data_IF_278333856535
#
_entry.id   IF_278333856535
#
_cell.length_a   1.000
_cell.length_b   1.000
_cell.length_c   1.000
_cell.angle_alpha   90.00
_cell.angle_beta   90.00
_cell.angle_gamma   90.00
#
_symmetry.space_group_name_H-M   'P 1'
#
loop_
_entity.id
_entity.type
_entity.pdbx_description
1 polymer ?
#
# COMPACT_ATOMS: atom_id res chain seq x y z
N UNK A 1 15.09 23.91 -15.33
CA UNK A 1 14.53 23.08 -16.41
C UNK A 1 13.14 22.24 -15.80
N UNK A 2 12.25 21.59 -16.87
CA UNK A 2 11.13 20.28 -16.23
C UNK A 2 12.31 19.24 -15.93
N UNK A 3 11.71 18.88 -14.55
CA UNK A 3 12.00 17.57 -14.15
C UNK A 3 11.69 16.40 -14.07
N UNK A 4 12.05 15.58 -14.84
CA UNK A 4 11.27 13.64 -14.90
C UNK A 4 12.10 13.09 -14.28
N UNK A 5 11.22 11.44 -13.94
CA UNK A 5 12.17 11.02 -13.11
C UNK A 5 13.26 10.45 -13.80
N UNK A 6 14.74 10.49 -12.97
CA UNK A 6 15.76 10.21 -13.52
C UNK A 6 15.83 8.37 -13.54
N UNK A 7 17.26 7.92 -14.50
CA UNK A 7 17.35 6.32 -14.19
C UNK A 7 17.97 5.72 -13.22
N UNK A 8 18.29 6.74 -12.33
CA UNK A 8 18.82 6.26 -10.83
C UNK A 8 17.27 6.06 -9.99
N UNK A 9 16.33 6.91 -10.19
CA UNK A 9 15.20 6.49 -9.50
C UNK A 9 14.41 4.86 -10.09
N UNK A 10 14.49 4.94 -11.56
CA UNK A 10 13.55 4.04 -11.49
C UNK A 10 14.69 2.56 -11.09
N UNK A 11 16.03 2.72 -11.42
CA UNK A 11 17.08 1.78 -10.74
C UNK A 11 17.34 1.51 -9.50
N UNK A 12 17.00 1.99 -8.59
CA UNK A 12 16.64 2.39 -6.96
C UNK A 12 15.18 1.81 -7.08
N UNK A 13 14.80 1.66 -7.43
CA UNK A 13 13.09 1.09 -6.77
C UNK A 13 13.07 -0.24 -7.22
N UNK A 14 13.75 -0.78 -8.84
CA UNK A 14 13.82 -2.05 -9.11
C UNK A 14 14.65 -2.85 -8.32
N UNK A 15 15.66 -2.39 -8.14
CA UNK A 15 16.53 -3.00 -7.07
C UNK A 15 16.34 -3.41 -5.82
N UNK A 16 15.76 -2.78 -5.22
CA UNK A 16 14.64 -2.37 -3.69
C UNK A 16 13.92 -3.52 -3.88
N UNK A 17 13.22 -3.22 -4.61
CA UNK A 17 12.37 -4.16 -4.79
C UNK A 17 12.42 -5.70 -5.08
N UNK A 18 13.66 -6.01 -5.88
CA UNK A 18 14.13 -7.12 -5.55
C UNK A 18 14.80 -7.89 -4.48
N UNK A 19 15.46 -7.22 -3.91
CA UNK A 19 16.38 -7.22 -2.67
C UNK A 19 15.40 -7.53 -1.77
N UNK A 20 14.42 -6.57 -1.24
CA UNK A 20 13.75 -7.28 -0.53
C UNK A 20 12.61 -7.85 -0.02
N UNK A 21 11.99 -7.51 -1.64
CA UNK A 21 10.78 -8.54 -1.98
C UNK A 21 11.12 -9.80 -3.00
N UNK A 22 11.82 -9.83 -3.50
CA UNK A 22 11.96 -10.87 -4.53
C UNK A 22 11.41 -10.91 -5.98
N UNK A 23 10.95 -9.33 -5.76
CA UNK A 23 10.10 -9.18 -7.11
C UNK A 23 10.45 -8.67 -8.37
N UNK A 24 10.48 -9.13 -9.02
CA UNK A 24 10.97 -8.73 -10.43
C UNK A 24 10.14 -7.47 -11.18
N UNK A 25 10.79 -6.35 -11.31
CA UNK A 25 9.64 -5.22 -11.49
C UNK A 25 10.38 -4.98 -12.71
N UNK A 26 9.73 -3.92 -14.00
CA UNK A 26 10.58 -3.76 -15.18
C UNK A 26 10.04 -2.06 -15.16
N UNK A 27 10.54 -1.26 -15.70
CA UNK A 27 10.29 0.43 -15.86
C UNK A 27 9.17 0.70 -16.38
N UNK A 28 8.71 -0.31 -17.09
CA UNK A 28 7.06 0.33 -17.66
C UNK A 28 5.80 0.10 -16.37
N UNK A 29 6.44 -0.89 -15.68
CA UNK A 29 5.80 -1.02 -14.44
C UNK A 29 5.09 -0.04 -13.26
N UNK A 30 6.42 0.89 -13.33
CA UNK A 30 6.43 1.58 -12.59
C UNK A 30 5.62 3.15 -12.91
N UNK A 31 5.18 3.75 -12.36
CA UNK A 31 4.30 5.42 -12.40
C UNK A 31 5.01 5.96 -11.16
N UNK A 32 5.48 6.85 -11.09
CA UNK A 32 5.55 7.91 -10.09
C UNK A 32 4.08 8.69 -9.55
N UNK A 33 4.18 9.12 -8.15
CA UNK A 33 3.28 9.57 -7.51
C UNK A 33 3.12 10.39 -6.57
N UNK A 34 2.58 11.42 -6.76
CA UNK A 34 2.68 12.86 -5.22
C UNK A 34 2.24 12.61 -4.72
N UNK A 35 2.68 11.51 -3.68
CA UNK A 35 2.34 10.73 -2.36
C UNK A 35 0.98 9.80 -2.23
N UNK A 36 0.63 8.85 -1.65
CA UNK A 36 -0.29 7.79 -1.63
C UNK A 36 -1.90 8.33 -1.50
N UNK A 37 -1.83 9.03 -1.04
CA UNK A 37 -3.72 9.73 -1.20
C UNK A 37 -4.00 10.25 -2.33
N UNK A 38 -2.90 11.23 -2.74
CA UNK A 38 -3.07 12.03 -4.11
C UNK A 38 -3.21 10.62 -4.94
N UNK A 39 -2.26 9.52 -5.03
CA UNK A 39 -2.48 8.03 -5.99
C UNK A 39 -3.93 7.83 -5.90
N UNK A 40 -4.35 7.18 -4.58
CA UNK A 40 -5.70 6.48 -4.25
C UNK A 40 -6.61 7.57 -4.80
N UNK A 41 -6.91 8.33 -4.91
CA UNK A 41 -7.57 9.58 -5.76
C UNK A 41 -7.70 9.83 -6.87
N UNK A 42 -6.43 9.49 -7.35
CA UNK A 42 -6.15 9.43 -8.98
C UNK A 42 -6.97 7.97 -9.58
N UNK A 43 -6.60 6.63 -9.01
CA UNK A 43 -7.16 5.40 -9.06
C UNK A 43 -8.64 5.28 -8.79
N UNK A 44 -8.88 6.44 -7.66
CA UNK A 44 -10.35 6.06 -7.96
C UNK A 44 -11.22 7.26 -9.27
N UNK A 45 -10.68 7.78 -9.64
CA UNK A 45 -11.36 8.59 -10.49
C UNK A 45 -10.68 8.14 -12.19
N UNK A 46 -10.00 7.59 -12.00
CA UNK A 46 -9.69 6.37 -13.43
C UNK A 46 -10.31 4.99 -13.26
N UNK A 47 -10.78 4.54 -12.26
CA UNK A 47 -11.40 2.76 -12.77
C UNK A 47 -12.24 3.36 -12.30
N UNK A 48 -13.30 3.99 -11.52
CA UNK A 48 -14.77 3.98 -11.03
C UNK A 48 -15.41 5.51 -11.58
N UNK A 49 -16.46 5.03 -11.50
CA UNK A 49 -17.36 6.91 -11.50
C UNK A 49 -18.26 6.83 -10.72
N UNK A 50 -18.71 8.32 -10.57
CA UNK A 50 -19.13 8.77 -9.22
C UNK A 50 -20.80 7.91 -9.03
N UNK A 51 -20.61 7.41 -7.81
CA UNK A 51 -21.73 6.20 -7.39
C UNK A 51 -20.94 5.50 -7.53
N UNK A 52 -20.26 4.94 -8.09
CA UNK A 52 -19.53 3.56 -7.80
C UNK A 52 -19.34 2.84 -6.40
N UNK A 53 -19.37 2.09 -5.93
CA UNK A 53 -18.59 1.43 -4.14
C UNK A 53 -17.37 1.02 -4.71
N UNK A 54 -16.39 1.74 -3.40
CA UNK A 54 -15.61 1.75 -3.12
C UNK A 54 -15.33 1.04 -1.90
N UNK A 55 -14.48 -0.71 -1.63
CA UNK A 55 -14.84 -0.99 0.00
C UNK A 55 -13.38 -0.65 0.52
N UNK A 56 -13.86 -0.60 1.71
CA UNK A 56 -12.37 -0.36 3.33
C UNK A 56 -12.90 -1.66 4.07
N UNK A 57 -11.60 -1.28 4.98
CA UNK A 57 -11.69 -2.60 6.35
C UNK A 57 -11.57 -1.76 7.42
N UNK A 58 -12.05 -1.08 7.99
CA UNK A 58 -12.60 -0.40 9.60
C UNK A 58 -12.12 -1.08 10.56
N UNK A 59 -11.45 -0.87 11.74
CA UNK A 59 -10.59 0.36 11.90
C UNK A 59 -9.24 0.72 10.66
N UNK A 60 -9.25 1.73 9.83
CA UNK A 60 -8.56 2.19 8.43
C UNK A 60 -7.81 3.63 8.52
N UNK A 61 -7.17 3.66 8.12
CA UNK A 61 -6.53 5.04 7.78
C UNK A 61 -7.53 5.92 7.58
N UNK A 62 -7.72 6.51 7.63
CA UNK A 62 -8.96 7.30 7.74
C UNK A 62 -9.16 8.19 6.50
N UNK A 63 -8.23 8.31 5.52
CA UNK A 63 -8.12 9.48 4.19
C UNK A 63 -8.37 8.13 3.43
N UNK A 64 -8.77 6.82 3.52
CA UNK A 64 -9.33 5.97 2.78
C UNK A 64 -10.56 5.94 2.59
N UNK A 65 -11.38 5.92 2.95
CA UNK A 65 -12.71 6.80 3.29
C UNK A 65 -13.30 8.02 2.88
N UNK A 66 -12.22 8.58 3.47
CA UNK A 66 -11.90 10.59 3.24
C UNK A 66 -12.39 11.31 1.51
N UNK A 67 -11.62 9.91 0.91
CA UNK A 67 -10.90 10.37 -0.32
C UNK A 67 -11.96 9.58 -1.27
N UNK A 68 -12.25 8.79 -1.21
CA UNK A 68 -13.41 8.13 -1.47
C UNK A 68 -14.77 8.99 -1.97
N UNK A 69 -15.16 9.32 -0.52
CA UNK A 69 -16.55 10.47 -0.29
C UNK A 69 -16.29 11.59 -1.35
N UNK A 70 -15.35 12.19 -0.92
CA UNK A 70 -15.24 13.40 -2.03
C UNK A 70 -14.73 13.44 -3.19
N UNK A 71 -14.51 12.42 -4.07
CA UNK A 71 -14.57 11.91 -5.01
C UNK A 71 -15.67 11.02 -5.44
N UNK A 72 -17.15 11.47 -4.15
CA UNK A 72 -18.39 11.34 -4.96
C UNK A 72 -18.57 9.40 -5.03
N UNK A 73 -18.08 8.52 -4.36
CA UNK A 73 -18.25 7.14 -4.64
C UNK A 73 -18.54 6.80 -3.37
N UNK A 74 -19.34 6.05 -3.54
CA UNK A 74 -19.83 5.58 -2.16
C UNK A 74 -19.23 4.50 -1.43
N UNK A 75 -19.15 4.54 0.31
CA UNK A 75 -17.47 4.19 0.80
C UNK A 75 -18.58 2.69 1.26
N UNK A 76 -18.02 1.39 0.68
CA UNK A 76 -18.68 0.28 1.50
C UNK A 76 -17.74 -0.39 2.57
N UNK A 77 -18.34 -0.37 4.21
CA UNK A 77 -17.60 -0.49 5.14
C UNK A 77 -18.05 -2.54 5.21
N UNK A 78 -16.47 -3.25 5.26
CA UNK A 78 -16.46 -4.13 5.86
C UNK A 78 -15.20 -4.48 6.89
N UNK A 79 -15.93 -4.26 8.13
CA UNK A 79 -14.86 -3.87 9.45
C UNK A 79 -14.38 -5.21 9.88
N UNK A 80 -13.31 -5.23 9.85
CA UNK A 80 -12.51 -6.13 11.01
C UNK A 80 -12.72 -6.62 12.90
N UNK A 81 -13.23 -7.26 12.64
CA UNK A 81 -13.55 -8.46 13.89
C UNK A 81 -12.29 -8.21 14.96
N UNK A 82 -12.14 -7.57 16.28
CA UNK A 82 -10.92 -8.06 17.16
C UNK A 82 -11.49 -9.18 17.59
N UNK A 83 -10.73 -10.19 17.84
CA UNK A 83 -10.21 -11.59 18.37
C UNK A 83 -8.44 -12.18 18.52
N UNK A 84 -8.78 -12.55 19.85
CA UNK A 84 -7.62 -12.40 20.76
C UNK A 84 -6.77 -11.75 20.56
N UNK A 85 -7.19 -10.39 21.02
CA UNK A 85 -6.28 -8.90 20.46
C UNK A 85 -5.74 -8.87 19.10
N UNK A 86 -6.16 -9.47 18.30
CA UNK A 86 -5.97 -9.11 17.07
C UNK A 86 -7.13 -8.88 16.05
N UNK A 87 -7.18 -8.23 14.84
CA UNK A 87 -7.94 -7.57 14.13
C UNK A 87 -7.58 -8.61 12.88
N UNK A 88 -9.14 -9.20 12.61
CA UNK A 88 -9.38 -10.23 11.41
C UNK A 88 -10.30 -9.80 10.76
N UNK A 89 -10.29 -11.01 9.29
CA UNK A 89 -11.28 -10.46 8.42
C UNK A 89 -12.27 -11.50 8.29
N UNK A 90 -13.39 -10.75 8.95
CA UNK A 90 -14.55 -11.89 8.56
C UNK A 90 -15.14 -11.92 7.19
N UNK A 91 -14.32 -13.35 6.64
CA UNK A 91 -14.42 -13.84 5.07
C UNK A 91 -15.66 -13.50 4.89
N UNK A 92 -16.88 -14.10 5.24
CA UNK A 92 -18.19 -14.36 5.01
C UNK A 92 -19.11 -12.95 4.69
N UNK A 93 -18.69 -11.95 5.89
CA UNK A 93 -19.06 -10.62 5.53
C UNK A 93 -18.65 -10.31 4.59
N UNK A 94 -17.32 -10.32 4.40
CA UNK A 94 -16.34 -9.63 3.17
C UNK A 94 -16.92 -10.24 1.86
N UNK A 95 -17.04 -11.29 1.55
CA UNK A 95 -17.89 -11.95 0.46
C UNK A 95 -19.31 -11.35 0.03
N UNK A 96 -19.58 -10.81 0.96
CA UNK A 96 -21.13 -10.20 0.83
C UNK A 96 -20.96 -8.96 0.61
N UNK A 97 -20.21 -8.11 1.69
CA UNK A 97 -19.58 -6.83 1.04
C UNK A 97 -19.00 -6.11 0.11
N UNK A 98 -18.15 -7.07 -0.33
CA UNK A 98 -17.18 -6.74 -2.17
C UNK A 98 -18.34 -6.80 -3.03
N UNK A 99 -19.72 -7.32 -2.81
CA UNK A 99 -20.97 -7.43 -4.30
C UNK A 99 -21.43 -6.18 -4.78
N UNK A 100 -20.79 -6.15 -5.88
CA UNK A 100 -21.32 -4.27 -6.54
C UNK A 100 -20.10 -3.45 -6.59
N UNK A 101 -19.21 -3.99 -5.13
CA UNK A 101 -18.02 -2.78 -5.16
C UNK A 101 -16.94 -2.92 -6.19
N UNK A 102 -16.49 -1.77 -6.83
CA UNK A 102 -16.10 -1.28 -8.22
C UNK A 102 -14.56 -1.31 -7.99
N UNK A 103 -14.05 -1.56 -6.67
CA UNK A 103 -12.37 -1.13 -5.76
C UNK A 103 -12.75 -1.59 -4.48
N UNK A 104 -11.53 -2.34 -3.97
CA UNK A 104 -11.02 -2.46 -2.60
C UNK A 104 -9.61 -1.36 -2.43
N UNK A 105 -9.54 -0.91 -1.38
CA UNK A 105 -8.66 -0.18 -0.85
C UNK A 105 -8.11 -1.19 0.23
N UNK A 106 -6.83 -1.54 0.36
CA UNK A 106 -6.29 -2.70 0.81
C UNK A 106 -4.96 -1.92 1.92
N UNK A 107 -4.85 -1.85 2.91
CA UNK A 107 -3.87 -1.60 3.94
C UNK A 107 -3.40 -2.82 3.79
N UNK A 108 -1.79 -2.55 3.67
CA UNK A 108 -1.36 -4.03 3.94
C UNK A 108 0.43 -3.42 4.38
N UNK A 109 1.13 -3.43 4.85
CA UNK A 109 0.55 -4.18 6.38
C UNK A 109 -0.82 -3.00 6.83
N UNK A 110 -1.57 -3.44 7.55
CA UNK A 110 -2.49 -2.37 8.24
C UNK A 110 -2.44 -1.78 9.46
N UNK A 111 -2.79 -0.02 8.70
CA UNK A 111 -2.95 0.82 9.54
C UNK A 111 -4.03 1.10 9.95
N UNK A 112 -4.75 1.22 11.32
CA UNK A 112 -3.81 1.40 12.57
C UNK A 112 -3.52 -0.05 13.22
N UNK A 113 -4.59 -0.94 12.51
CA UNK A 113 -4.58 -1.87 13.05
C UNK A 113 -3.20 -3.00 13.71
N UNK A 114 -1.99 -2.40 13.21
CA UNK A 114 -0.35 -2.96 13.49
C UNK A 114 -0.73 -4.34 12.94
N UNK A 115 -1.89 -4.83 12.01
CA UNK A 115 -1.57 -6.39 11.35
C UNK A 115 -0.55 -6.63 10.15
N UNK A 116 -0.39 -7.48 10.09
CA UNK A 116 0.66 -8.06 8.94
C UNK A 116 -0.19 -9.07 8.43
N UNK A 117 -0.84 -9.17 6.94
CA UNK A 117 -1.93 -10.25 6.73
C UNK A 117 -0.56 -11.20 6.22
N UNK A 118 -1.35 -12.56 6.49
CA UNK A 118 -0.79 -13.74 6.29
C UNK A 118 -0.88 -14.24 4.88
N UNK A 119 -0.04 -14.33 4.18
CA UNK A 119 -0.22 -15.45 2.69
C UNK A 119 -1.75 -16.04 2.13
N UNK A 120 -2.15 -16.71 3.11
CA UNK A 120 -3.68 -17.43 3.09
C UNK A 120 -4.34 -16.32 3.15
N UNK A 121 -4.90 -14.83 4.18
CA UNK A 121 -5.92 -13.86 4.25
C UNK A 121 -5.43 -13.20 2.60
N UNK A 122 -4.76 -12.76 2.16
CA UNK A 122 -4.06 -12.21 1.24
C UNK A 122 -4.36 -12.79 -0.58
N UNK A 123 -3.90 -13.97 -0.27
CA UNK A 123 -4.70 -15.04 -1.53
C UNK A 123 -6.53 -15.22 -1.69
N UNK A 124 -6.80 -14.92 -0.15
CA UNK A 124 -8.67 -15.41 -0.47
C UNK A 124 -9.33 -13.91 -0.45
N UNK A 125 -8.44 -12.98 0.17
CA UNK A 125 -9.00 -11.26 -0.68
C UNK A 125 -8.80 -11.39 -2.37
N UNK A 126 -7.49 -11.64 -2.45
CA UNK A 126 -7.09 -11.90 -4.38
C UNK A 126 -8.38 -12.44 -4.78
N UNK A 127 -8.92 -13.94 -4.23
CA UNK A 127 -9.33 -14.61 -5.43
C UNK A 127 -11.10 -14.04 -4.95
N UNK A 128 -11.48 -13.60 -4.00
CA UNK A 128 -12.86 -12.73 -3.71
C UNK A 128 -12.66 -11.57 -4.71
N UNK A 129 -12.31 -10.62 -4.78
CA UNK A 129 -11.89 -9.64 -5.17
C UNK A 129 -11.96 -9.93 -7.05
N UNK A 130 -11.00 -10.77 -7.44
CA UNK A 130 -10.94 -11.27 -9.04
C UNK A 130 -12.32 -11.90 -9.14
N UNK A 131 -12.89 -12.52 -8.54
CA UNK A 131 -14.42 -13.62 -8.68
C UNK A 131 -15.39 -12.17 -8.97
N UNK A 132 -15.26 -11.44 -8.06
CA UNK A 132 -16.78 -10.24 -7.97
C UNK A 132 -16.45 -8.95 -9.08
N UNK A 133 -14.94 -9.20 -9.47
CA UNK A 133 -14.60 -8.01 -10.90
C UNK A 133 -14.24 -7.04 -9.57
N UNK A 134 -13.92 -6.91 -8.78
CA UNK A 134 -13.49 -5.79 -7.61
C UNK A 134 -11.79 -5.44 -7.68
N UNK A 135 -11.34 -4.26 -8.48
CA UNK A 135 -10.27 -3.79 -8.52
C UNK A 135 -9.26 -3.53 -7.10
N UNK A 136 -8.07 -4.38 -6.88
CA UNK A 136 -7.48 -3.88 -5.36
C UNK A 136 -6.59 -3.03 -5.50
N UNK A 137 -7.02 -2.03 -5.08
CA UNK A 137 -5.33 -1.52 -4.66
C UNK A 137 -4.74 -1.46 -3.26
N UNK A 138 -3.59 -1.78 -3.52
CA UNK A 138 -2.64 -2.55 -1.79
C UNK A 138 -1.73 -1.00 -1.66
N UNK A 139 -2.22 -0.10 -0.38
CA UNK A 139 -1.51 0.52 -0.03
C UNK A 139 -0.44 -0.28 0.76
N UNK A 140 0.89 -0.28 0.33
CA UNK A 140 2.40 -0.69 0.68
C UNK A 140 3.01 0.17 1.19
N UNK A 141 3.00 1.55 2.32
CA UNK A 141 3.66 1.98 2.73
C UNK A 141 4.46 1.93 3.65
N UNK A 142 3.95 1.43 4.07
CA UNK A 142 4.31 0.42 5.74
C UNK A 142 4.90 -0.85 5.39
N UNK A 143 5.08 -1.35 4.53
CA UNK A 143 5.72 -2.89 3.94
C UNK A 143 7.23 -3.17 4.86
N UNK A 144 8.12 -1.82 4.25
CA UNK A 144 9.59 -1.53 4.84
C UNK A 144 9.57 -1.60 6.74
N UNK A 145 8.75 -1.42 7.05
CA UNK A 145 8.45 -1.50 8.18
C UNK A 145 7.72 -2.26 9.15
N UNK A 146 7.87 -3.53 8.31
CA UNK A 146 7.67 -4.44 9.26
C UNK A 146 8.60 -5.31 10.48
N UNK A 147 8.06 -5.83 11.61
CA UNK A 147 8.61 -5.80 12.84
C UNK A 147 8.87 -7.64 12.72
N UNK A 148 10.11 -8.08 12.58
CA UNK A 148 10.04 -9.13 13.07
C UNK A 148 9.44 -9.90 14.27
N UNK A 149 9.15 -11.61 14.33
CA UNK A 149 9.58 -12.48 13.20
C UNK A 149 8.55 -12.08 12.19
N UNK A 150 7.74 -11.32 12.16
CA UNK A 150 6.45 -10.80 10.56
C UNK A 150 7.46 -10.64 9.62
N UNK A 151 7.06 -11.22 8.48
CA UNK A 151 7.61 -10.75 7.21
C UNK A 151 6.68 -10.04 6.08
N UNK A 152 6.19 -8.73 5.24
CA UNK A 152 5.56 -8.64 4.51
C UNK A 152 5.31 -9.32 3.29
N UNK A 153 4.38 -9.55 2.91
CA UNK A 153 4.08 -10.40 1.99
C UNK A 153 3.19 -9.38 0.43
N UNK A 154 3.39 -8.68 -0.36
CA UNK A 154 3.71 -8.19 -1.41
C UNK A 154 2.44 -8.68 -1.81
N UNK A 155 1.09 -7.97 -2.39
CA UNK A 155 -0.09 -8.05 -2.45
C UNK A 155 -0.03 -8.90 -4.01
N UNK A 156 0.49 -8.07 -4.78
CA UNK A 156 0.48 -8.91 -6.32
C UNK A 156 1.19 -9.99 -6.20
N UNK A 157 2.33 -10.52 -5.76
CA UNK A 157 3.13 -11.76 -5.47
C UNK A 157 2.00 -13.14 -5.07
N UNK A 158 1.32 -12.51 -4.73
CA UNK A 158 0.60 -13.70 -3.73
C UNK A 158 -0.30 -14.90 -4.56
N UNK A 159 -0.86 -14.31 -5.51
CA UNK A 159 -1.45 -15.08 -6.63
C UNK A 159 -1.39 -14.58 -8.03
N UNK A 160 -1.94 -15.26 -9.36
CA UNK A 160 -2.08 -14.66 -10.29
C UNK A 160 -3.12 -14.55 -10.61
N UNK A 161 -4.57 -14.25 -9.82
CA UNK A 161 -5.45 -13.59 -9.83
C UNK A 161 -4.87 -11.86 -8.76
N UNK A 162 -4.07 -11.96 -8.23
CA UNK A 162 -3.84 -10.68 -7.34
C UNK A 162 -3.14 -9.79 -8.35
N UNK A 163 -2.12 -10.61 -9.44
CA UNK A 163 -1.42 -9.76 -9.67
C UNK A 163 -2.11 -8.68 -11.10
N UNK A 164 -3.39 -10.23 -11.60
CA UNK A 164 -3.57 -9.11 -12.77
C UNK A 164 -4.86 -8.54 -12.09
N UNK A 165 -5.10 -7.97 -10.92
CA UNK A 165 -6.28 -7.37 -10.52
C UNK A 165 -6.06 -6.27 -9.18
N UNK A 166 -4.70 -5.94 -9.71
CA UNK A 166 -4.25 -5.09 -8.31
C UNK A 166 -3.21 -4.22 -8.96
N UNK A 167 -3.20 -2.94 -8.41
CA UNK A 167 -2.55 -1.71 -8.15
C UNK A 167 -1.92 -2.03 -6.49
N UNK A 168 -0.03 -1.51 -6.95
CA UNK A 168 0.37 -1.86 -5.47
C UNK A 168 1.33 -0.21 -5.51
N UNK A 169 0.39 -0.09 -4.23
CA UNK A 169 1.33 1.63 -3.78
C UNK A 169 2.27 1.76 -3.05
N UNK A 170 3.63 2.05 -3.10
CA UNK A 170 5.09 2.14 -1.85
C UNK A 170 5.63 3.12 -2.23
N UNK A 171 6.06 3.61 -1.25
CA UNK A 171 6.84 4.89 -1.12
C UNK A 171 7.88 4.86 0.18
N UNK A 172 8.89 5.00 0.31
CA UNK A 172 10.23 5.27 1.45
C UNK A 172 10.14 6.25 2.43
N UNK A 173 8.48 7.15 2.33
CA UNK A 173 8.58 8.51 3.05
C UNK A 173 8.47 7.52 4.29
N UNK A 174 7.75 6.70 4.94
CA UNK A 174 7.98 6.20 6.23
C UNK A 174 8.74 5.08 6.81
N UNK A 175 9.37 4.73 6.03
CA UNK A 175 10.17 3.61 5.88
C UNK A 175 11.89 4.67 6.64
N UNK A 176 12.08 5.68 5.99
CA UNK A 176 13.40 6.84 5.89
C UNK A 176 12.58 8.21 6.44
N UNK A 177 11.53 8.32 7.01
CA UNK A 177 11.36 9.20 7.71
C UNK A 177 10.66 10.68 6.75
N UNK A 178 10.20 11.12 5.53
CA UNK A 178 10.54 11.67 5.03
C UNK A 178 9.07 12.11 4.02
N UNK A 179 8.22 11.73 4.82
CA UNK A 179 6.81 12.39 4.49
C UNK A 179 6.27 13.20 3.35
N UNK A 180 7.46 14.43 3.72
CA UNK A 180 7.48 16.13 3.46
C UNK A 180 7.69 16.01 1.92
N UNK A 181 8.50 15.06 1.28
CA UNK A 181 9.07 14.74 -0.31
C UNK A 181 7.84 14.66 -1.36
N UNK A 182 7.04 14.23 -0.93
CA UNK A 182 5.60 13.43 -1.59
C UNK A 182 5.89 12.66 -2.52
N UNK A 183 7.08 11.43 -1.99
CA UNK A 183 7.92 10.25 -3.48
C UNK A 183 7.16 9.50 -2.77
N UNK A 184 5.73 8.78 -4.17
CA UNK A 184 5.78 7.25 -3.84
C UNK A 184 5.59 7.05 -5.27
N UNK A 185 5.38 6.00 -5.59
CA UNK A 185 5.34 4.93 -7.12
C UNK A 185 4.08 3.94 -7.23
N UNK A 186 3.41 4.19 -7.87
CA UNK A 186 2.62 3.01 -8.18
C UNK A 186 3.09 1.25 -9.16
N UNK A 187 3.20 0.59 -8.64
CA UNK A 187 3.49 -0.88 -9.57
C UNK A 187 2.23 -1.45 -10.08
N UNK A 188 2.21 -1.78 -11.18
CA UNK A 188 0.90 -2.72 -12.24
C UNK A 188 1.50 -3.27 -12.61
N UNK A 189 1.30 -4.39 -12.77
CA UNK A 189 1.76 -6.28 -13.82
C UNK A 189 0.70 -6.17 -14.74
N UNK A 190 -0.86 -5.75 -14.58
CA UNK A 190 -1.47 -6.16 -15.84
C UNK A 190 -1.10 -4.95 -16.41
N UNK A 191 -0.93 -5.65 -17.90
CA UNK A 191 -0.78 -4.03 -19.04
C UNK A 191 -1.71 -3.46 -19.56
N UNK A 192 -3.00 -3.57 -19.34
CA UNK A 192 -4.49 -3.33 -19.70
C UNK A 192 -4.68 -2.35 -18.13
N UNK A 193 -4.30 -2.46 -17.17
CA UNK A 193 -4.52 -1.86 -15.89
C UNK A 193 -3.70 -0.89 -15.79
N UNK A 194 -2.82 -0.70 -16.34
CA UNK A 194 -1.62 0.10 -16.93
C UNK A 194 -1.36 1.04 -17.38
N UNK A 195 -1.82 0.56 -18.70
CA UNK A 195 -2.02 1.51 -19.69
C UNK A 195 -2.84 2.29 -19.70
N UNK A 196 -4.02 1.86 -18.92
CA UNK A 196 -5.54 3.03 -18.71
C UNK A 196 -5.08 4.01 -17.79
N UNK A 197 -4.03 3.18 -16.59
CA UNK A 197 -3.79 4.44 -15.46
C UNK A 197 -2.64 5.52 -15.72
N UNK A 198 -1.46 4.94 -16.44
CA UNK A 198 -1.15 5.71 -17.05
C UNK A 198 -1.26 7.09 -18.41
N UNK A 199 -2.24 6.26 -19.04
CA UNK A 199 -3.07 7.22 -19.77
C UNK A 199 -3.63 8.32 -19.22
N UNK A 200 -4.46 8.09 -18.54
CA UNK A 200 -4.90 8.81 -17.30
C UNK A 200 -4.10 9.86 -16.47
N UNK A 201 -2.97 9.57 -16.22
CA UNK A 201 -1.86 10.28 -15.41
C UNK A 201 -1.33 11.10 -16.29
N UNK A 202 -1.13 10.53 -17.94
CA UNK A 202 -0.25 11.75 -18.80
C UNK A 202 -1.50 12.39 -19.28
N UNK A 203 -2.72 12.25 -19.50
CA UNK A 203 -3.63 12.90 -19.73
C UNK A 203 -3.93 14.48 -18.26
N UNK A 204 -3.74 14.19 -17.16
CA UNK A 204 -3.41 15.36 -16.45
C UNK A 204 -2.40 15.59 -15.98
N UNK A 205 -0.79 15.54 -16.42
CA UNK A 205 0.54 15.85 -16.30
C UNK A 205 0.91 15.60 -14.40
N UNK A 206 -0.38 14.05 -14.19
CA UNK A 206 -0.28 14.07 -12.99
C UNK A 206 1.06 13.02 -12.35
N UNK A 207 1.75 12.46 -13.16
CA UNK A 207 2.96 11.77 -13.18
C UNK A 207 3.99 12.33 -12.83
N UNK A 208 4.22 13.67 -12.99
CA UNK A 208 5.34 14.53 -12.90
C UNK A 208 5.97 14.64 -11.34
N UNK A 209 7.45 14.50 -10.65
CA UNK A 209 7.32 15.18 -9.60
C UNK A 209 8.79 16.20 -9.19
N UNK A 210 8.31 16.42 -8.23
CA UNK A 210 10.05 17.58 -8.48
C UNK A 210 11.30 16.94 -8.17
N UNK A 211 12.24 17.56 -8.71
CA UNK A 211 13.54 17.35 -8.54
C UNK A 211 13.60 15.80 -7.16
N UNK A 212 13.57 17.04 -5.77
CA UNK A 212 14.28 16.03 -4.79
C UNK A 212 12.89 15.10 -4.32
N UNK A 213 12.40 14.87 -5.03
CA UNK A 213 10.99 13.47 -4.91
C UNK A 213 11.84 12.12 -5.88
N UNK A 214 12.21 12.49 -6.88
CA UNK A 214 13.30 11.58 -7.17
C UNK A 214 14.53 11.08 -6.62
N UNK A 215 15.59 12.39 -6.30
CA UNK A 215 16.74 12.02 -5.80
C UNK A 215 16.47 11.63 -4.59
N UNK A 216 15.50 11.62 -3.59
CA UNK A 216 15.39 11.28 -2.29
C UNK A 216 15.30 9.85 -2.13
N UNK A 217 14.43 9.03 -3.28
CA UNK A 217 13.77 7.59 -3.43
C UNK A 217 15.36 7.10 -3.61
N UNK A 218 15.71 7.76 -5.02
CA UNK A 218 17.80 7.02 -5.54
C UNK A 218 17.79 6.84 -3.62
N UNK A 219 18.40 7.90 -3.56
CA UNK A 219 19.19 8.02 -2.23
C UNK A 219 18.70 6.93 -1.11
N UNK A 220 17.63 6.58 -0.89
CA UNK A 220 16.94 5.91 0.65
C UNK A 220 17.29 4.34 0.13
N UNK A 221 16.53 3.91 -1.24
CA UNK A 221 17.09 2.73 -1.59
C UNK A 221 18.28 2.50 -2.05
N UNK A 222 19.35 3.01 -2.58
CA UNK A 222 20.47 2.96 -2.68
C UNK A 222 21.39 2.56 -1.64
N UNK A 223 21.13 3.61 -0.44
CA UNK A 223 22.65 3.78 0.43
C UNK A 223 21.63 3.29 1.93
N UNK A 224 20.48 3.16 1.81
CA UNK A 224 19.72 3.28 2.96
C UNK A 224 19.09 2.32 4.01
N UNK A 225 19.75 0.79 3.23
CA UNK A 225 19.30 -0.47 3.88
C UNK A 225 20.19 -0.25 5.49
N UNK A 226 21.23 -0.54 5.86
CA UNK A 226 22.03 -0.54 7.20
C UNK A 226 20.98 0.42 7.98
N UNK A 227 20.73 1.91 7.47
CA UNK A 227 19.96 2.71 8.56
C UNK A 227 18.38 2.56 8.75
N UNK A 228 17.54 1.43 7.44
CA UNK A 228 16.71 1.11 8.08
C UNK A 228 16.59 -0.08 8.93
N UNK A 229 17.56 -1.07 8.55
CA UNK A 229 17.59 -2.16 9.82
C UNK A 229 17.32 -1.84 10.92
N UNK A 230 19.19 -0.83 11.12
CA UNK A 230 19.36 -0.16 12.94
C UNK A 230 17.88 0.62 13.33
N UNK A 231 17.16 0.98 12.77
CA UNK A 231 16.07 2.15 12.78
C UNK A 231 14.74 0.55 13.29
N UNK A 232 14.56 -0.47 12.59
CA UNK A 232 13.99 -1.48 12.71
C UNK A 232 13.92 -2.00 14.58
N UNK A 233 14.92 -2.22 14.53
CA UNK A 233 15.86 -3.01 15.74
C UNK A 233 15.75 -1.49 16.77
N UNK A 234 15.71 -0.40 16.83
CA UNK A 234 15.97 0.32 17.81
C UNK A 234 14.00 0.72 18.06
N UNK A 235 13.45 0.34 17.22
CA UNK A 235 11.84 0.55 17.14
C UNK A 235 11.43 -0.70 17.98
N UNK A 236 11.44 -2.06 17.68
CA UNK A 236 11.66 -3.21 18.15
C UNK A 236 12.33 -2.95 19.85
N UNK A 237 13.17 -2.92 19.97
CA UNK A 237 13.30 -2.29 21.13
C UNK A 237 12.73 -1.40 21.91
N UNK A 238 12.73 -0.59 21.81
CA UNK A 238 11.82 0.66 22.35
C UNK A 238 9.84 -0.48 22.52
N UNK A 239 9.34 -1.24 21.61
CA UNK A 239 8.13 -1.52 21.81
C UNK A 239 8.74 -2.82 23.01
N UNK A 240 9.21 -3.54 23.05
CA UNK A 240 9.98 -4.55 24.46
C UNK A 240 9.72 -4.07 25.21
N UNK A 241 10.36 -2.76 25.30
CA UNK A 241 10.80 -1.78 26.39
C UNK A 241 9.35 -1.42 27.13
N UNK A 242 8.73 -1.04 26.14
CA UNK A 242 7.30 -0.68 26.69
C UNK A 242 6.42 -1.50 27.17
N UNK A 243 6.37 -2.22 26.79
CA UNK A 243 5.56 -3.89 26.98
C UNK A 243 6.54 -4.58 28.56
N UNK A 244 7.14 -4.56 28.85
CA UNK A 244 8.11 -4.88 30.18
C UNK A 244 7.86 -3.92 30.89
N UNK A 245 7.55 -2.60 30.87
CA UNK A 245 7.04 -1.49 31.80
C UNK A 245 6.08 -1.57 31.77
N UNK A 246 4.79 -1.58 30.73
CA UNK A 246 3.28 -1.81 31.29
C UNK A 246 3.24 -2.77 31.94
N UNK A 247 3.74 -3.94 32.04
CA UNK A 247 3.13 -5.33 32.49
C UNK A 247 3.85 -5.20 34.26
N UNK A 248 4.77 -4.44 34.51
CA UNK A 248 5.06 -4.45 36.08
C UNK A 248 4.81 -3.10 36.96
N UNK A 249 4.53 -1.89 35.74
CA UNK A 249 3.67 -0.75 35.98
C UNK A 249 2.08 -0.36 36.12
N UNK A 250 1.53 -1.35 35.01
CA UNK A 250 0.20 -0.99 34.75
C UNK A 250 -0.70 -2.22 34.51
N UNK A 251 -0.44 -3.39 35.19
CA UNK A 251 -1.43 -4.44 35.35
C UNK A 251 -2.56 -4.27 34.72
N UNK A 252 -2.99 -5.27 33.56
CA UNK A 252 -4.12 -5.19 33.14
C UNK A 252 -5.05 -5.56 33.97
N UNK A 253 -6.11 -3.84 34.09
CA UNK A 253 -7.24 -4.60 35.24
C UNK A 253 -8.78 -5.20 34.52
#
# INVERSE_FOLDING_TARGET
GYTFACEEWYTSIINWLQQRYHWEVTREMLTFMPGIVRGLAFAIQCFTEKGDKVMVMPPVYHPFFLVTEKNQREVVYSPLVLRDGQYQIDFERFRKDVQGCKMLILSNPHNPGGRVWTLEELEQIAEICYESGTLVISDEIHADLTLPPYRHSTFALVSDKARRNSLVFMSPSKAFNMPGLASSYCIIEDSRIRHRFQEYMEAGELSEGHLFAYLSVAAAYSNGTEWLDQAIAYIQANIDFTDEYLRAYIPAS
#
